data_IF_405980060071
#
_entry.id   IF_405980060071
#
_cell.length_a   1.000
_cell.length_b   1.000
_cell.length_c   1.000
_cell.angle_alpha   90.00
_cell.angle_beta   90.00
_cell.angle_gamma   90.00
#
_symmetry.space_group_name_H-M   'P 1'
#
loop_
_entity.id
_entity.type
_entity.pdbx_description
1 polymer ?
#
# COMPACT_ATOMS: atom_id res chain seq x y z
N UNK A 1 5.81 0.54 23.64
CA UNK A 1 5.65 1.19 21.82
C UNK A 1 5.16 0.09 21.53
N UNK A 2 3.60 0.32 21.00
CA UNK A 2 3.01 -0.56 20.26
C UNK A 2 3.30 -0.20 18.43
N UNK A 3 3.66 -1.75 17.96
CA UNK A 3 3.68 -1.15 16.31
C UNK A 3 3.18 -2.04 15.80
N UNK A 4 2.01 -1.73 14.59
CA UNK A 4 1.21 -2.49 13.90
C UNK A 4 2.27 -2.27 11.93
N UNK A 5 1.81 -3.26 11.84
CA UNK A 5 2.29 -3.36 9.96
C UNK A 5 1.26 -3.29 9.63
N UNK A 6 0.94 -2.70 8.39
CA UNK A 6 0.19 -2.35 7.52
C UNK A 6 0.27 -3.14 5.76
N UNK A 7 0.07 -3.81 5.77
CA UNK A 7 0.35 -4.51 4.72
C UNK A 7 -1.28 -4.69 3.21
N UNK A 8 -0.55 -4.33 2.33
CA UNK A 8 -1.49 -4.83 1.12
C UNK A 8 -1.02 -5.24 -0.69
N UNK A 9 -1.72 -6.48 -0.25
CA UNK A 9 -0.69 -7.16 -2.16
C UNK A 9 -1.89 -6.67 -2.95
N UNK A 10 -1.62 -6.53 -4.06
CA UNK A 10 -1.77 -6.43 -4.94
C UNK A 10 -1.48 -6.84 -6.43
N UNK A 11 -2.09 -7.62 -6.86
CA UNK A 11 -0.89 -8.98 -8.62
C UNK A 11 -1.29 -7.94 -9.20
N UNK A 12 -0.06 -8.02 -9.75
CA UNK A 12 0.81 -7.20 -10.51
C UNK A 12 0.23 -7.23 -12.13
N UNK A 13 0.41 -8.65 -12.58
CA UNK A 13 -0.35 -9.21 -13.60
C UNK A 13 -1.81 -8.35 -13.84
N UNK A 14 -2.61 -8.14 -13.08
CA UNK A 14 -3.68 -7.96 -12.97
C UNK A 14 -3.45 -6.10 -13.22
N UNK A 15 -2.91 -5.64 -12.54
CA UNK A 15 -2.61 -4.33 -12.95
C UNK A 15 -1.93 -3.90 -14.17
N UNK A 16 -1.40 -4.64 -14.32
CA UNK A 16 -1.05 -4.49 -15.96
C UNK A 16 -2.15 -4.63 -16.94
N UNK A 17 -3.00 -5.40 -16.70
CA UNK A 17 -4.11 -5.32 -17.47
C UNK A 17 -4.95 -4.47 -17.41
N UNK A 18 -5.71 -4.03 -16.28
CA UNK A 18 -6.13 -3.39 -16.27
C UNK A 18 -5.76 -1.60 -16.40
N UNK A 19 -4.31 -1.68 -16.35
CA UNK A 19 -3.55 -0.44 -17.19
C UNK A 19 -3.76 -0.40 -18.83
N UNK A 20 -3.68 -1.57 -19.06
CA UNK A 20 -3.82 -1.63 -20.46
C UNK A 20 -5.00 -1.59 -21.23
N UNK A 21 -6.01 -1.82 -20.36
CA UNK A 21 -7.83 -1.82 -20.93
C UNK A 21 -7.96 -0.50 -21.15
N UNK A 22 -8.02 0.36 -19.49
CA UNK A 22 -8.47 1.64 -19.39
C UNK A 22 -6.94 2.99 -20.21
N UNK A 23 -6.28 2.69 -20.93
CA UNK A 23 -5.07 3.74 -21.85
C UNK A 23 -4.22 4.28 -20.69
N UNK A 24 -3.76 3.77 -19.41
CA UNK A 24 -3.08 4.46 -18.89
C UNK A 24 -2.54 3.87 -17.52
N UNK A 25 -1.48 4.58 -16.55
CA UNK A 25 -1.12 3.74 -15.18
C UNK A 25 -1.48 3.32 -13.99
N UNK A 26 -2.23 2.59 -13.73
CA UNK A 26 -3.06 1.72 -12.92
C UNK A 26 -1.66 0.79 -11.18
N UNK A 27 -0.69 2.13 -11.68
CA UNK A 27 0.10 2.07 -10.22
C UNK A 27 0.02 2.92 -8.84
N UNK A 28 -0.89 3.70 -9.38
CA UNK A 28 -1.22 5.10 -8.50
C UNK A 28 -2.22 4.66 -7.95
N UNK A 29 -3.11 4.15 -8.40
CA UNK A 29 -4.81 4.03 -7.90
C UNK A 29 -4.84 2.97 -6.78
N UNK A 30 -3.69 2.22 -6.38
CA UNK A 30 -3.62 1.05 -5.29
C UNK A 30 -2.72 1.40 -4.46
N UNK A 31 -1.26 2.69 -4.86
CA UNK A 31 -0.64 3.19 -4.06
C UNK A 31 -1.69 4.39 -3.08
N UNK A 32 -2.76 4.90 -3.95
CA UNK A 32 -3.62 5.57 -3.02
C UNK A 32 -4.27 5.19 -1.84
N UNK A 33 -4.84 4.09 -2.92
CA UNK A 33 -6.00 3.26 -1.60
C UNK A 33 -5.14 2.57 -0.88
N UNK A 34 -3.54 2.50 -0.79
CA UNK A 34 -2.54 2.19 0.85
C UNK A 34 -2.60 3.27 1.34
N UNK A 35 -2.19 4.48 0.29
CA UNK A 35 -2.18 5.81 1.43
C UNK A 35 -3.76 6.32 2.12
N UNK A 36 -4.68 5.81 1.89
CA UNK A 36 -5.73 6.08 2.12
C UNK A 36 -5.89 5.08 3.54
N UNK A 37 -5.68 4.02 3.22
CA UNK A 37 -5.88 3.13 4.49
C UNK A 37 -5.05 4.10 5.60
N UNK A 38 -3.27 3.88 5.17
CA UNK A 38 -2.43 4.45 5.90
C UNK A 38 -3.15 5.79 6.96
N UNK A 39 -3.77 6.85 6.28
CA UNK A 39 -4.19 8.32 6.60
C UNK A 39 -5.35 7.58 8.27
N UNK A 40 -5.97 6.45 8.05
CA UNK A 40 -7.00 6.54 8.67
C UNK A 40 -6.24 5.69 10.19
N UNK A 41 -5.01 5.08 10.13
CA UNK A 41 -4.42 4.92 10.97
C UNK A 41 -3.50 6.23 12.08
N UNK A 42 -2.99 7.09 10.63
CA UNK A 42 -2.58 8.44 11.49
C UNK A 42 -3.52 8.61 11.96
N UNK A 43 -4.72 9.01 12.04
CA UNK A 43 -6.07 10.05 12.64
C UNK A 43 -6.07 9.02 13.74
N UNK A 44 -5.96 8.04 13.66
CA UNK A 44 -6.34 7.45 15.19
C UNK A 44 -5.25 7.31 16.11
N UNK A 45 -3.66 8.43 15.61
CA UNK A 45 -2.40 8.37 16.78
C UNK A 45 -1.54 7.89 16.31
N UNK A 46 -1.67 6.59 15.04
CA UNK A 46 -0.78 5.74 15.15
C UNK A 46 0.94 7.27 14.20
N UNK A 47 1.96 6.78 13.79
CA UNK A 47 2.69 7.58 13.46
C UNK A 47 3.33 6.62 12.51
N UNK A 48 3.97 7.43 11.25
CA UNK A 48 4.48 5.98 9.94
C UNK A 48 6.16 6.39 10.58
N UNK A 49 6.42 4.91 10.96
CA UNK A 49 8.36 4.80 11.55
C UNK A 49 8.95 4.07 9.76
N UNK A 50 8.61 3.78 9.68
CA UNK A 50 8.93 3.08 7.65
C UNK A 50 7.79 2.51 6.75
N UNK A 51 7.60 2.84 5.84
CA UNK A 51 6.84 2.26 4.20
C UNK A 51 7.78 1.65 3.18
N UNK A 52 7.33 1.16 2.70
CA UNK A 52 7.98 0.87 1.71
C UNK A 52 6.95 -0.39 0.11
N UNK A 53 7.30 -0.76 -1.05
CA UNK A 53 6.77 -1.43 -1.59
C UNK A 53 7.84 -2.82 -1.90
N UNK A 54 7.53 -3.75 -1.73
CA UNK A 54 8.32 -4.81 -2.60
C UNK A 54 7.65 -5.91 -3.61
N UNK A 55 8.06 -6.68 -4.78
CA UNK A 55 7.52 -7.41 -5.35
C UNK A 55 7.60 -8.77 -4.66
N UNK A 56 6.22 -9.73 -4.84
CA UNK A 56 7.01 -11.33 -4.12
C UNK A 56 5.58 -11.81 -5.28
N UNK A 57 6.43 -12.55 -5.72
CA UNK A 57 5.78 -13.71 -6.98
C UNK A 57 5.16 -12.67 -8.21
N UNK A 58 3.85 -13.06 -8.11
CA UNK A 58 2.86 -12.32 -9.56
C UNK A 58 2.55 -10.72 -8.51
N UNK A 59 2.76 -10.60 -7.13
CA UNK A 59 2.01 -9.84 -6.12
C UNK A 59 3.14 -8.69 -6.41
N UNK A 60 2.68 -7.16 -6.09
CA UNK A 60 3.11 -6.31 -5.41
C UNK A 60 2.44 -5.75 -4.00
N UNK A 61 3.68 -5.38 -2.64
CA UNK A 61 3.10 -5.59 -1.76
C UNK A 61 3.13 -4.16 -1.11
N UNK A 62 2.44 -3.63 -0.86
CA UNK A 62 2.45 -2.00 -0.57
C UNK A 62 2.67 -2.79 1.01
N UNK A 63 3.48 -2.03 2.10
CA UNK A 63 3.80 -2.34 3.33
C UNK A 63 4.23 -0.86 4.63
N UNK A 64 3.72 -0.82 5.19
CA UNK A 64 4.11 0.31 6.61
C UNK A 64 4.18 -0.43 7.75
N UNK A 65 5.03 -0.03 8.58
CA UNK A 65 5.09 0.00 9.81
C UNK A 65 4.66 1.86 10.71
N UNK A 66 3.89 1.28 11.60
CA UNK A 66 3.33 2.40 12.64
C UNK A 66 3.50 2.10 13.80
N UNK A 67 3.69 2.89 14.55
CA UNK A 67 4.27 3.18 15.99
C UNK A 67 2.92 3.84 16.82
N UNK A 68 2.18 3.34 18.02
CA UNK A 68 1.56 4.46 18.78
C UNK A 68 1.78 5.21 20.08
N UNK A 69 2.13 6.29 20.22
CA UNK A 69 2.74 6.85 20.68
C UNK A 69 2.59 6.31 22.88
#
# INVERSE_FOLDING_TARGET
>A
MDYILVYRPYNAKRLVEDAQRRGGSYGEDEARDFGYALKAYVSKGYSVKNSGCVASGENIIFWALLEKP
#
